data_IF_617823294857
#
_entry.id   IF_617823294857
#
_cell.length_a   1.000
_cell.length_b   1.000
_cell.length_c   1.000
_cell.angle_alpha   90.00
_cell.angle_beta   90.00
_cell.angle_gamma   90.00
#
_symmetry.space_group_name_H-M   'P 1'
#
loop_
_entity.id
_entity.type
_entity.pdbx_description
1 polymer ?
#
# COMPACT_ATOMS: atom_id res chain seq x y z
N UNK A 1 -20.45 1.53 -1.03
CA UNK A 1 -19.52 1.61 -0.07
C UNK A 1 -19.81 3.88 0.06
N UNK A 2 -19.46 4.21 0.43
CA UNK A 2 -19.52 5.85 0.41
C UNK A 2 -18.02 6.27 0.38
N UNK A 3 -18.07 7.71 -0.45
CA UNK A 3 -16.76 8.36 0.33
C UNK A 3 -16.58 8.59 1.64
N UNK A 4 -16.81 7.90 2.53
CA UNK A 4 -16.56 8.69 3.99
C UNK A 4 -15.58 7.86 4.01
N UNK A 5 -16.04 5.82 3.73
CA UNK A 5 -15.01 5.00 4.10
C UNK A 5 -13.46 5.37 3.63
N UNK A 6 -13.19 6.11 2.40
CA UNK A 6 -11.99 6.18 1.94
C UNK A 6 -11.37 7.63 2.62
N UNK A 7 -12.03 8.67 3.34
CA UNK A 7 -11.84 9.33 4.54
C UNK A 7 -11.08 10.82 3.54
N UNK A 8 -11.87 10.70 2.07
CA UNK A 8 -11.23 11.92 1.23
C UNK A 8 -11.45 12.92 1.54
N UNK A 9 -10.74 14.14 1.58
CA UNK A 9 -10.39 15.29 1.97
C UNK A 9 -10.22 15.68 0.24
N UNK A 10 -11.16 16.38 0.39
CA UNK A 10 -11.24 17.60 -1.16
C UNK A 10 -9.74 18.62 -0.61
N UNK A 11 -9.81 19.18 -1.47
CA UNK A 11 -9.19 20.79 -1.80
C UNK A 11 -10.14 21.36 -2.03
N UNK A 12 -10.99 22.38 -1.37
CA UNK A 12 -12.06 23.28 -1.35
C UNK A 12 -12.27 23.97 -2.76
N UNK A 13 -11.79 23.33 -4.02
CA UNK A 13 -11.84 24.55 -5.20
C UNK A 13 -12.77 23.11 -6.10
N UNK A 14 -14.15 23.16 -6.56
CA UNK A 14 -14.66 22.35 -7.62
C UNK A 14 -14.86 21.05 -7.64
N UNK A 15 -16.49 20.33 -7.62
CA UNK A 15 -16.58 19.30 -7.60
C UNK A 15 -16.41 18.81 -9.09
N UNK A 16 -14.96 18.71 -9.55
CA UNK A 16 -14.79 18.09 -10.66
C UNK A 16 -13.48 17.18 -10.52
N UNK A 17 -13.46 15.98 -10.25
CA UNK A 17 -12.60 14.90 -10.50
C UNK A 17 -11.70 14.53 -9.40
N UNK A 18 -11.23 13.17 -9.03
CA UNK A 18 -10.42 12.92 -8.00
C UNK A 18 -9.12 12.89 -7.99
N UNK A 19 -8.76 14.22 -8.93
CA UNK A 19 -7.32 14.62 -9.63
C UNK A 19 -6.36 15.65 -8.40
N UNK A 20 -6.82 15.70 -7.52
CA UNK A 20 -5.68 16.17 -6.22
C UNK A 20 -6.67 15.98 -5.09
N UNK A 21 -6.25 14.81 -4.21
CA UNK A 21 -6.58 14.32 -3.05
C UNK A 21 -5.93 13.46 -2.44
N UNK A 22 -6.03 12.81 -0.79
CA UNK A 22 -5.46 11.87 -0.71
C UNK A 22 -6.57 10.79 -0.16
N UNK A 23 -6.17 9.87 -0.42
CA UNK A 23 -7.33 8.45 0.29
C UNK A 23 -6.68 7.99 1.37
N UNK A 24 -7.69 7.57 2.72
CA UNK A 24 -7.09 7.69 3.96
C UNK A 24 -5.93 8.16 4.22
N UNK A 25 -6.36 9.75 4.39
CA UNK A 25 -5.44 10.46 4.95
C UNK A 25 -5.28 10.33 6.52
N UNK A 26 -5.15 9.61 7.13
CA UNK A 26 -5.35 9.23 8.69
C UNK A 26 -4.99 8.23 9.22
N UNK A 27 -4.56 6.80 7.97
CA UNK A 27 -4.14 6.05 7.77
C UNK A 27 -2.78 5.85 8.36
N UNK A 28 -2.61 5.41 9.39
CA UNK A 28 -0.77 5.07 10.19
C UNK A 28 -0.19 3.89 10.20
N UNK A 29 -1.46 2.64 10.13
CA UNK A 29 -1.30 1.36 10.09
C UNK A 29 -2.07 0.77 9.49
N UNK A 30 -1.72 -0.22 8.55
CA UNK A 30 -2.41 -1.38 7.74
C UNK A 30 -2.22 -2.29 7.91
N UNK A 31 -3.21 -3.50 8.61
CA UNK A 31 -2.95 -4.85 9.10
C UNK A 31 -3.81 -5.48 7.81
N UNK A 32 -3.14 -6.34 7.17
CA UNK A 32 -4.38 -7.39 6.79
C UNK A 32 -4.14 -8.84 6.99
N UNK A 33 -4.84 -9.44 7.48
CA UNK A 33 -4.35 -11.00 8.30
C UNK A 33 -5.71 -12.22 7.50
N UNK A 34 -5.14 -13.31 7.42
CA UNK A 34 -5.69 -14.37 7.41
C UNK A 34 -6.81 -14.41 5.60
N UNK A 35 -6.06 -13.76 4.73
CA UNK A 35 -7.07 -13.60 3.47
C UNK A 35 -5.53 -14.05 2.40
N UNK A 36 -6.02 -15.43 2.62
CA UNK A 36 -5.20 -16.25 1.54
C UNK A 36 -5.98 -16.49 0.48
N UNK A 37 -7.33 -15.79 -0.08
CA UNK A 37 -7.70 -15.66 -1.28
C UNK A 37 -7.28 -14.20 -2.19
N UNK A 38 -6.58 -13.80 -1.34
CA UNK A 38 -6.12 -12.32 -1.80
C UNK A 38 -5.12 -12.16 -2.66
N UNK A 39 -5.43 -12.51 -3.83
CA UNK A 39 -4.51 -12.79 -4.91
C UNK A 39 -3.75 -11.68 -5.65
N UNK A 40 -4.24 -10.07 -5.69
CA UNK A 40 -3.79 -9.07 -6.24
C UNK A 40 -3.85 -7.62 -5.06
N UNK A 41 -3.11 -7.03 -4.84
CA UNK A 41 -3.07 -5.84 -4.47
C UNK A 41 -3.13 -5.06 -5.01
N UNK A 42 -3.88 -4.92 -6.24
CA UNK A 42 -3.86 -3.02 -7.48
C UNK A 42 -4.30 -2.29 -6.34
N UNK A 43 -3.63 -1.66 -6.17
CA UNK A 43 -4.32 0.06 -5.74
C UNK A 43 -5.48 0.40 -6.43
N UNK A 44 -5.33 1.95 -6.53
CA UNK A 44 -6.46 2.60 -7.51
C UNK A 44 -6.04 2.27 -9.43
N UNK A 45 -6.71 2.04 -9.45
CA UNK A 45 -6.48 1.52 -11.59
C UNK A 45 -5.90 2.94 -11.65
N UNK A 46 -4.99 2.70 -12.89
CA UNK A 46 -4.65 4.09 -13.46
C UNK A 46 -3.47 5.11 -12.42
N UNK A 47 -3.52 4.66 -11.60
CA UNK A 47 -2.89 5.24 -10.90
C UNK A 47 -0.94 5.17 -10.94
N UNK A 48 -0.33 6.46 -10.57
CA UNK A 48 1.07 6.39 -11.02
C UNK A 48 2.06 7.12 -9.72
N UNK A 49 3.29 6.78 -9.12
CA UNK A 49 3.70 7.15 -8.36
C UNK A 49 4.11 9.23 -8.46
N UNK A 50 3.86 9.68 -9.44
CA UNK A 50 3.33 11.25 -9.61
C UNK A 50 2.22 11.49 -9.72
N UNK A 51 1.20 10.98 -9.65
CA UNK A 51 0.03 11.15 -9.45
C UNK A 51 -0.33 11.95 -8.25
N UNK A 52 -0.85 13.29 -8.66
CA UNK A 52 -1.92 14.17 -7.45
C UNK A 52 -3.01 13.18 -6.61
N UNK A 53 -3.25 12.13 -6.65
CA UNK A 53 -3.77 11.27 -5.82
C UNK A 53 -3.15 10.76 -4.80
N UNK A 54 -2.84 11.22 -3.46
CA UNK A 54 -2.02 10.27 -2.23
C UNK A 54 -3.35 8.95 -1.91
N UNK A 55 -2.22 8.35 -2.11
CA UNK A 55 -3.01 6.86 -1.46
C UNK A 55 -1.83 6.48 0.11
N UNK A 56 -2.90 6.54 1.12
CA UNK A 56 -2.38 6.37 2.56
C UNK A 56 -1.04 7.44 2.77
N UNK A 57 -1.23 8.43 2.77
CA UNK A 57 0.44 9.38 2.83
C UNK A 57 0.77 9.33 3.86
N UNK A 58 -0.02 8.84 5.28
CA UNK A 58 0.71 8.72 6.33
C UNK A 58 0.97 7.29 6.98
N UNK A 59 1.21 6.61 5.56
CA UNK A 59 0.99 5.06 6.55
C UNK A 59 2.64 4.28 6.97
N UNK A 60 2.34 4.99 7.91
CA UNK A 60 3.90 4.09 8.72
C UNK A 60 4.26 2.88 9.02
N UNK A 61 3.24 1.83 9.32
CA UNK A 61 3.66 0.82 9.43
C UNK A 61 2.44 -0.19 8.69
N UNK A 62 2.63 -1.62 8.16
CA UNK A 62 2.37 -2.16 6.88
C UNK A 62 2.32 -3.92 7.37
N UNK A 63 1.68 -4.62 8.36
CA UNK A 63 1.58 -5.68 8.39
C UNK A 63 0.86 -6.69 7.54
N UNK A 64 1.19 -8.10 6.73
CA UNK A 64 0.50 -8.77 6.01
C UNK A 64 1.04 -10.44 6.48
N UNK A 65 -0.40 -10.87 6.95
CA UNK A 65 -0.15 -11.97 8.28
C UNK A 65 -1.00 -13.45 7.07
N UNK A 66 -0.62 -14.42 6.66
CA UNK A 66 -1.35 -15.09 6.57
C UNK A 66 -2.03 -14.60 4.82
N UNK A 67 -1.04 -14.42 4.00
CA UNK A 67 -1.52 -14.03 2.67
C UNK A 67 -0.85 -14.85 2.01
N UNK A 68 -1.64 -15.55 1.59
CA UNK A 68 -0.40 -16.44 1.33
C UNK A 68 -1.14 -16.31 -0.46
N UNK A 69 -1.94 -16.00 -1.06
CA UNK A 69 -1.77 -16.05 -2.43
C UNK A 69 -1.29 -14.28 -2.86
N UNK A 70 -1.03 -13.58 -2.16
CA UNK A 70 -0.30 -12.62 -2.50
C UNK A 70 0.97 -12.10 -2.92
N UNK A 71 1.36 -12.05 -4.16
CA UNK A 71 2.32 -12.43 -4.95
C UNK A 71 2.94 -10.00 -4.69
N UNK A 72 2.41 -9.80 -4.98
CA UNK A 72 2.98 -7.97 -5.14
C UNK A 72 2.59 -7.20 -4.37
N UNK A 73 3.18 -5.91 -4.10
CA UNK A 73 2.32 -4.60 -3.05
C UNK A 73 2.26 -3.87 -4.22
N UNK A 74 1.36 -2.89 -4.21
CA UNK A 74 0.75 -1.83 -4.80
C UNK A 74 1.88 -0.52 -5.13
N UNK A 75 1.85 -0.37 -6.19
CA UNK A 75 3.19 0.72 -6.36
C UNK A 75 3.58 1.90 -5.54
N UNK A 76 2.21 2.11 -4.98
CA UNK A 76 1.96 3.21 -3.84
C UNK A 76 2.57 3.35 -2.72
N UNK A 77 2.87 2.03 -2.53
CA UNK A 77 4.21 1.83 -1.41
C UNK A 77 5.41 2.70 -1.21
N UNK A 78 5.94 2.58 -2.79
CA UNK A 78 6.93 3.57 -2.78
C UNK A 78 6.66 5.36 -2.50
N UNK A 79 6.05 5.59 -2.32
CA UNK A 79 4.85 6.77 -2.11
C UNK A 79 4.71 7.39 -0.30
N UNK A 80 4.46 6.08 0.46
CA UNK A 80 4.31 6.39 1.60
C UNK A 80 5.44 6.44 2.38
N UNK A 81 5.37 7.01 3.59
CA UNK A 81 6.55 7.23 4.35
C UNK A 81 6.55 6.08 5.17
N UNK A 82 6.38 4.77 5.18
CA UNK A 82 6.49 3.77 5.77
C UNK A 82 7.76 3.83 6.33
N UNK A 83 7.64 2.79 7.50
CA UNK A 83 9.16 2.85 8.28
C UNK A 83 9.28 1.04 8.80
N UNK A 84 7.94 0.53 8.61
CA UNK A 84 7.75 -0.36 8.97
C UNK A 84 7.01 -1.50 8.39
N UNK A 85 7.63 -2.53 7.56
CA UNK A 85 7.19 -3.99 6.99
C UNK A 85 6.93 -5.32 7.54
N UNK A 86 6.33 -5.67 7.46
CA UNK A 86 6.30 -7.25 8.02
C UNK A 86 4.97 -8.00 7.81
N UNK A 87 6.32 -8.93 6.60
CA UNK A 87 5.39 -9.91 6.31
C UNK A 87 5.36 -11.18 6.81
N UNK A 88 4.70 -12.36 6.89
CA UNK A 88 4.36 -13.21 7.95
C UNK A 88 3.73 -14.73 7.42
N UNK A 89 3.79 -15.71 7.58
CA UNK A 89 3.08 -16.67 6.78
C UNK A 89 2.84 -16.50 5.50
N UNK A 90 3.40 -15.51 4.44
CA UNK A 90 3.15 -15.48 3.19
C UNK A 90 3.95 -15.53 2.40
N UNK A 91 4.07 -16.87 1.99
CA UNK A 91 5.33 -17.50 0.87
C UNK A 91 5.62 -16.91 -0.18
N UNK A 92 4.46 -16.65 -1.25
CA UNK A 92 4.22 -16.00 -2.56
C UNK A 92 4.93 -14.22 -2.28
N UNK A 93 4.76 -13.84 -1.62
CA UNK A 93 5.02 -12.47 -0.85
C UNK A 93 6.14 -12.21 -0.29
N UNK A 94 6.28 -12.71 0.31
CA UNK A 94 7.87 -13.03 0.80
C UNK A 94 9.13 -13.68 -0.04
N UNK A 95 8.69 -14.18 -1.10
CA UNK A 95 9.36 -14.79 -2.20
C UNK A 95 9.72 -13.98 -2.99
N UNK A 96 8.53 -12.59 -3.18
CA UNK A 96 8.63 -11.51 -4.02
C UNK A 96 9.48 -10.44 -3.25
N UNK A 97 9.64 -10.29 -2.08
CA UNK A 97 10.15 -9.00 -1.66
C UNK A 97 11.75 -9.65 -1.29
N UNK A 98 12.13 -11.04 -1.14
CA UNK A 98 13.63 -11.21 -1.37
C UNK A 98 14.66 -10.01 -1.69
N UNK A 99 15.75 -9.58 -1.24
CA UNK A 99 16.11 -8.62 -1.05
C UNK A 99 17.45 -9.11 -2.31
N UNK A 100 17.31 -7.82 -3.33
CA UNK A 100 18.24 -7.84 -5.03
C UNK A 100 17.55 -8.70 -5.85
N UNK A 101 16.97 -9.68 -5.22
CA UNK A 101 16.08 -10.33 -6.76
C UNK A 101 14.68 -10.24 -6.60
N UNK A 102 14.19 -9.86 -5.43
CA UNK A 102 12.59 -9.54 -5.32
C UNK A 102 11.87 -8.89 -6.47
N UNK A 103 11.06 -8.95 -7.36
CA UNK A 103 10.30 -8.18 -7.77
C UNK A 103 9.58 -6.83 -7.41
N UNK A 104 9.70 -6.75 -5.50
CA UNK A 104 9.16 -6.12 -4.84
C UNK A 104 10.16 -4.93 -4.11
N UNK A 105 11.28 -5.69 -4.18
CA UNK A 105 12.70 -5.44 -3.56
C UNK A 105 12.83 -3.64 -4.01
N UNK A 106 12.65 -3.45 -5.30
CA UNK A 106 12.70 -1.88 -5.31
C UNK A 106 11.73 -1.04 -4.77
N UNK A 107 10.60 -1.53 -4.45
CA UNK A 107 9.43 -0.65 -3.74
C UNK A 107 9.36 -0.52 -2.16
N UNK A 108 9.93 -1.84 -1.89
CA UNK A 108 10.74 -1.72 -0.02
C UNK A 108 11.91 -1.61 0.49
N UNK A 109 12.81 -1.50 -0.38
CA UNK A 109 14.24 -1.41 -0.05
C UNK A 109 14.33 0.09 0.28
N UNK A 110 13.46 1.22 0.44
CA UNK A 110 13.75 2.39 1.47
C UNK A 110 13.03 2.26 2.58
N UNK A 111 12.30 1.63 3.09
CA UNK A 111 11.88 1.08 4.34
C UNK A 111 12.98 1.10 5.12
N UNK A 112 12.92 1.76 6.50
CA UNK A 112 14.13 0.93 7.08
C UNK A 112 14.33 -0.08 8.34
N UNK A 113 12.78 -0.56 8.32
CA UNK A 113 12.47 -1.93 9.19
C UNK A 113 12.20 -3.07 8.67
N UNK A 114 12.13 -4.12 7.84
CA UNK A 114 11.65 -5.31 6.92
C UNK A 114 11.91 -6.01 7.98
N UNK A 115 10.91 -7.09 7.73
CA UNK A 115 10.71 -8.09 8.10
C UNK A 115 10.02 -8.96 7.51
N UNK A 116 10.88 -9.99 6.92
CA UNK A 116 10.20 -10.69 5.99
C UNK A 116 10.32 -12.38 6.45
#
# INVERSE_FOLDING_TARGET
>A
MGPEFLGVEFDNGIESKITSGSLFPKLKQLRIEKAPLFCEWVGVPGWKVNDPLKIMPHLESLLLINCSSLESLPDFIESTPLKHLTIDDSPALQASCQEEAGKNWPKIRHIPKIRI
#
